data_IF_508797518015
#
_entry.id   IF_508797518015
#
_cell.length_a   1.000
_cell.length_b   1.000
_cell.length_c   1.000
_cell.angle_alpha   90.00
_cell.angle_beta   90.00
_cell.angle_gamma   90.00
#
_symmetry.space_group_name_H-M   'P 1'
#
loop_
_entity.id
_entity.type
_entity.pdbx_description
1 polymer ?
#
# COMPACT_ATOMS: atom_id res chain seq x y z
N UNK A 1 1.36 13.23 24.84
CA UNK A 1 1.85 12.44 24.34
C UNK A 1 1.38 11.96 22.80
N UNK A 2 2.39 12.60 22.07
CA UNK A 2 2.24 12.59 20.60
C UNK A 2 2.03 10.88 20.30
N UNK A 3 1.05 10.33 19.99
CA UNK A 3 0.81 8.85 19.36
C UNK A 3 2.05 8.66 18.12
N UNK A 4 2.55 7.81 18.41
CA UNK A 4 3.36 7.22 17.45
C UNK A 4 2.50 6.91 16.28
N UNK A 5 2.60 7.73 14.96
CA UNK A 5 1.80 6.96 13.62
C UNK A 5 2.70 5.89 13.36
N UNK A 6 1.64 4.86 12.95
CA UNK A 6 2.31 3.56 12.42
C UNK A 6 2.41 3.75 11.14
N UNK A 7 3.09 3.36 10.25
CA UNK A 7 3.48 3.21 9.14
C UNK A 7 4.05 2.20 8.33
N UNK A 8 3.49 1.04 7.29
CA UNK A 8 3.83 0.20 6.46
C UNK A 8 4.08 0.58 5.31
N UNK A 9 4.72 -0.33 4.89
CA UNK A 9 5.38 -0.81 3.53
C UNK A 9 4.74 -2.03 3.06
N UNK A 10 3.60 -1.25 1.81
CA UNK A 10 3.24 -2.53 0.91
C UNK A 10 3.96 -2.40 -0.56
N UNK A 11 4.25 -3.93 -1.03
CA UNK A 11 4.67 -3.78 -2.27
C UNK A 11 3.29 -4.03 -3.61
N UNK A 12 3.89 -3.18 -3.94
CA UNK A 12 2.71 -2.94 -5.16
C UNK A 12 3.15 -3.13 -6.79
N UNK A 13 2.10 -3.38 -7.62
CA UNK A 13 3.09 -3.59 -8.79
C UNK A 13 2.87 -2.00 -9.69
N UNK A 14 3.63 -2.13 -10.72
CA UNK A 14 3.98 -1.43 -11.43
C UNK A 14 2.70 -0.79 -12.07
N UNK A 15 1.63 -1.54 -12.47
CA UNK A 15 0.45 -0.98 -13.25
C UNK A 15 -0.32 -0.42 -12.14
N UNK A 16 -0.59 -0.87 -10.98
CA UNK A 16 -1.03 -0.18 -10.02
C UNK A 16 -0.84 1.07 -9.32
N UNK A 17 0.75 1.20 -9.19
CA UNK A 17 1.02 2.37 -8.81
C UNK A 17 0.68 3.41 -9.52
N UNK A 18 0.98 3.17 -11.08
CA UNK A 18 0.43 4.12 -12.11
C UNK A 18 -0.89 5.07 -11.53
N UNK A 19 -1.65 3.78 -11.46
CA UNK A 19 -3.03 4.28 -11.31
C UNK A 19 -3.39 4.88 -9.96
N UNK A 20 -2.79 4.77 -8.48
CA UNK A 20 -2.58 5.00 -7.34
C UNK A 20 -2.05 6.87 -7.98
N UNK A 21 -0.91 6.96 -8.46
CA UNK A 21 -0.27 8.15 -8.84
C UNK A 21 -0.93 8.90 -10.13
N UNK A 22 -2.23 8.66 -10.26
CA UNK A 22 -2.96 9.23 -11.84
C UNK A 22 -4.02 9.60 -10.78
N UNK A 23 -4.21 8.99 -9.93
CA UNK A 23 -5.76 9.63 -8.99
C UNK A 23 -7.48 8.56 -9.44
N UNK A 24 -6.50 7.78 -10.32
CA UNK A 24 -7.55 6.54 -10.93
C UNK A 24 -8.06 5.24 -9.56
N UNK A 25 -6.74 5.29 -9.06
CA UNK A 25 -7.24 4.41 -7.86
C UNK A 25 -6.70 4.64 -6.56
N UNK A 26 -8.11 4.83 -5.83
CA UNK A 26 -7.91 5.28 -4.59
C UNK A 26 -8.64 4.58 -3.94
N UNK A 27 -8.24 2.96 -3.61
CA UNK A 27 -8.44 2.42 -3.03
C UNK A 27 -7.72 1.15 -3.37
N UNK A 28 -6.83 0.68 -2.39
CA UNK A 28 -5.70 -0.66 -2.29
C UNK A 28 -6.17 -1.58 -1.10
N UNK A 29 -6.47 -3.01 -2.40
CA UNK A 29 -7.29 -3.84 -1.93
C UNK A 29 -6.26 -4.55 -0.93
N UNK A 30 -6.86 -5.37 -0.09
CA UNK A 30 -5.97 -6.33 0.50
C UNK A 30 -6.53 -7.25 1.14
N UNK A 31 -5.95 -8.51 1.18
CA UNK A 31 -6.51 -9.87 1.69
C UNK A 31 -6.36 -10.50 3.45
N UNK A 32 -5.39 -9.40 3.39
CA UNK A 32 -4.85 -9.66 5.15
C UNK A 32 -4.52 -8.24 5.68
N UNK A 33 -4.38 -7.65 6.98
CA UNK A 33 -3.60 -6.28 7.43
C UNK A 33 -3.41 -6.51 8.82
N UNK A 34 -2.34 -5.81 9.37
CA UNK A 34 -1.68 -6.09 10.61
C UNK A 34 -3.01 -6.00 11.20
N UNK A 35 -3.33 -6.51 12.76
CA UNK A 35 -4.40 -6.46 13.54
C UNK A 35 -4.57 -4.52 14.18
N UNK A 36 -3.43 -4.49 14.48
CA UNK A 36 -3.62 -2.86 15.07
C UNK A 36 -3.61 -1.71 13.97
N UNK A 37 -3.92 -1.60 12.63
CA UNK A 37 -3.53 -0.58 11.67
C UNK A 37 -4.29 0.34 11.92
N UNK A 38 -3.96 1.35 12.75
CA UNK A 38 -5.35 2.79 13.05
C UNK A 38 -5.03 3.96 11.44
N UNK A 39 -6.48 4.77 11.62
CA UNK A 39 -6.69 4.99 10.57
C UNK A 39 -5.69 6.23 10.82
N UNK A 40 -5.64 6.71 9.50
CA UNK A 40 -4.21 7.68 9.49
C UNK A 40 -3.21 7.43 9.46
N UNK A 41 -2.82 5.94 9.34
CA UNK A 41 -1.24 5.77 9.16
C UNK A 41 -0.67 5.70 7.89
N UNK A 42 0.72 6.02 7.99
CA UNK A 42 1.03 6.29 6.64
C UNK A 42 1.35 4.73 5.38
N UNK A 43 1.49 5.18 4.42
CA UNK A 43 1.51 3.86 3.69
C UNK A 43 2.79 4.22 2.75
N UNK A 44 3.88 3.45 3.00
CA UNK A 44 4.85 3.81 2.15
C UNK A 44 4.63 2.73 1.13
N UNK A 45 5.20 3.10 -0.38
CA UNK A 45 4.91 2.33 -1.45
C UNK A 45 6.26 2.05 -2.21
N UNK A 46 6.15 0.67 -2.10
CA UNK A 46 7.24 -0.07 -2.85
C UNK A 46 6.87 -0.26 -4.09
N UNK A 47 7.67 0.00 -4.89
CA UNK A 47 6.81 -0.82 -6.86
C UNK A 47 7.98 -2.06 -6.65
N UNK A 48 6.96 -3.07 -7.29
CA UNK A 48 7.34 -4.01 -7.60
C UNK A 48 8.15 -4.54 -8.70
N UNK A 49 9.55 -5.38 -8.91
CA UNK A 49 9.60 -5.60 -10.50
C UNK A 49 9.03 -5.51 -11.69
N UNK A 50 9.65 -4.81 -12.58
CA UNK A 50 10.60 -4.39 -12.86
C UNK A 50 11.38 -3.28 -11.85
N UNK A 51 10.60 -2.25 -11.34
CA UNK A 51 10.97 -1.01 -10.85
C UNK A 51 11.58 -1.51 -9.60
N UNK A 52 11.22 -2.37 -8.73
CA UNK A 52 12.27 -2.52 -7.50
C UNK A 52 12.55 -1.03 -6.82
N UNK A 53 12.02 -0.44 -6.24
CA UNK A 53 12.02 0.99 -5.71
C UNK A 53 10.88 1.41 -4.83
N UNK A 54 11.49 2.43 -3.92
CA UNK A 54 9.80 2.89 -2.79
C UNK A 54 10.18 4.19 -3.74
N UNK A 55 9.01 4.26 -4.00
CA UNK A 55 8.39 4.89 -5.00
C UNK A 55 7.55 6.69 -4.63
N UNK A 56 6.74 7.00 -3.15
CA UNK A 56 6.24 7.16 -2.73
C UNK A 56 5.17 6.88 -1.57
N UNK A 57 4.42 7.59 -1.01
CA UNK A 57 3.66 7.71 0.15
C UNK A 57 2.64 8.05 0.16
N UNK A 58 1.54 7.56 1.18
CA UNK A 58 0.01 7.53 1.35
C UNK A 58 -0.36 7.93 2.57
N UNK A 59 -1.75 8.45 2.58
CA UNK A 59 -1.76 8.31 3.94
C UNK A 59 -3.62 7.42 4.08
N UNK A 60 -3.59 6.12 5.10
CA UNK A 60 -5.12 5.63 4.95
C UNK A 60 -5.81 6.23 5.58
N UNK A 61 -6.81 6.64 4.87
CA UNK A 61 -7.69 7.98 5.71
C UNK A 61 -9.04 7.15 6.56
N UNK A 62 -9.02 5.76 5.93
CA UNK A 62 -9.71 4.96 6.29
C UNK A 62 -9.74 3.65 6.02
N UNK A 63 -10.23 2.33 6.36
CA UNK A 63 -9.63 0.93 6.45
C UNK A 63 -11.50 0.50 6.26
N UNK A 64 -11.57 0.14 5.40
CA UNK A 64 -13.23 -0.92 4.89
C UNK A 64 -13.04 -1.88 5.18
N UNK A 65 -13.16 -2.74 6.54
CA UNK A 65 -13.05 -4.44 6.32
C UNK A 65 -14.87 -4.94 5.73
N UNK A 66 -15.19 -5.19 4.57
CA UNK A 66 -16.41 -5.72 4.44
C UNK A 66 -16.48 -6.64 4.07
N UNK A 67 -17.76 -8.33 3.69
CA UNK A 67 -17.96 -9.01 3.26
C UNK A 67 -17.35 -8.80 1.25
N UNK A 68 -17.17 -9.71 0.73
CA UNK A 68 -16.36 -9.58 -0.30
C UNK A 68 -17.59 -8.69 -1.41
N UNK A 69 -19.00 -9.22 -1.59
CA UNK A 69 -19.87 -8.65 -2.52
C UNK A 69 -20.28 -7.26 -2.25
N UNK A 70 -20.15 -6.70 -1.02
CA UNK A 70 -19.94 -5.37 -0.20
C UNK A 70 -18.75 -4.80 -0.63
N UNK A 71 -17.73 -5.47 -0.38
CA UNK A 71 -16.71 -4.48 -0.54
C UNK A 71 -16.58 -3.92 -2.41
N UNK A 72 -17.08 -4.93 -3.38
CA UNK A 72 -16.73 -4.41 -4.68
C UNK A 72 -18.00 -3.65 -5.13
N UNK A 73 -19.10 -3.83 -4.22
CA UNK A 73 -20.15 -2.95 -4.73
C UNK A 73 -20.40 -1.18 -3.84
N UNK A 74 -19.38 -0.83 -3.35
CA UNK A 74 -18.93 0.27 -2.34
C UNK A 74 -18.07 0.83 -3.08
N UNK A 75 -16.95 0.09 -2.79
CA UNK A 75 -15.64 0.35 -3.19
C UNK A 75 -14.87 0.44 -4.96
N UNK A 76 -15.72 -0.71 -5.49
CA UNK A 76 -14.52 -1.58 -6.66
C UNK A 76 -14.65 -0.73 -7.92
N UNK A 77 -15.36 0.50 -8.26
CA UNK A 77 -14.84 1.67 -8.97
C UNK A 77 -13.64 2.49 -8.69
N UNK A 78 -13.67 2.32 -7.41
CA UNK A 78 -12.08 2.92 -7.17
C UNK A 78 -10.70 2.19 -6.65
N UNK A 79 -10.69 1.28 -7.32
CA UNK A 79 -9.89 0.05 -7.22
C UNK A 79 -9.15 -0.32 -8.31
N UNK A 80 -9.67 0.48 -9.86
CA UNK A 80 -8.67 0.03 -10.66
C UNK A 80 -8.83 -0.97 -11.52
N UNK A 81 -9.28 -2.13 -10.71
CA UNK A 81 -9.56 -3.42 -11.41
C UNK A 81 -10.64 -3.94 -12.00
N UNK A 82 -10.54 -4.81 -12.58
CA UNK A 82 -11.74 -5.20 -12.98
C UNK A 82 -12.40 -6.61 -12.10
N UNK A 83 -13.64 -6.60 -12.44
CA UNK A 83 -14.39 -7.23 -11.37
C UNK A 83 -14.41 -8.79 -11.16
N UNK A 84 -13.41 -9.47 -12.22
CA UNK A 84 -12.87 -10.46 -12.58
C UNK A 84 -11.52 -10.70 -11.93
N UNK A 85 -10.96 -10.21 -11.98
CA UNK A 85 -9.10 -9.61 -11.36
C UNK A 85 -9.87 -9.54 -9.78
N UNK A 86 -10.98 -8.96 -8.98
CA UNK A 86 -11.51 -8.92 -8.00
C UNK A 86 -12.37 -9.61 -7.44
N UNK A 87 -12.69 -10.91 -8.08
CA UNK A 87 -13.42 -12.28 -7.27
C UNK A 87 -11.68 -13.07 -7.62
N UNK A 88 -10.43 -13.24 -8.42
CA UNK A 88 -10.12 -14.16 -8.64
C UNK A 88 -8.99 -13.77 -7.20
N UNK A 89 -9.00 -12.41 -7.08
CA UNK A 89 -7.95 -11.97 -5.80
C UNK A 89 -8.28 -12.36 -4.35
N UNK A 90 -9.67 -12.35 -4.51
CA UNK A 90 -10.38 -12.73 -3.09
C UNK A 90 -10.79 -14.14 -2.97
N UNK A 91 -10.52 -15.05 -3.98
CA UNK A 91 -10.92 -16.45 -4.04
C UNK A 91 -10.93 -17.24 -2.66
N UNK A 92 -11.79 -17.59 -2.34
CA UNK A 92 -11.40 -18.34 -0.60
C UNK A 92 -11.65 -17.63 0.32
N UNK A 93 -11.96 -15.71 0.45
CA UNK A 93 -11.96 -15.47 1.23
C UNK A 93 -13.14 -14.47 1.21
N UNK A 94 -13.99 -14.83 2.78
CA UNK A 94 -15.41 -13.98 3.03
C UNK A 94 -15.39 -12.65 2.60
N UNK A 95 -14.39 -12.20 3.29
CA UNK A 95 -14.04 -10.74 3.86
C UNK A 95 -12.55 -10.29 3.16
N UNK A 96 -12.68 -9.16 2.95
CA UNK A 96 -11.68 -8.52 2.12
C UNK A 96 -11.62 -6.85 3.12
N UNK A 97 -9.95 -6.21 2.47
CA UNK A 97 -9.82 -4.96 3.17
C UNK A 97 -9.54 -3.53 2.48
N UNK A 98 -10.45 -2.72 2.42
CA UNK A 98 -10.11 -1.74 1.49
C UNK A 98 -9.67 -0.59 2.08
N UNK A 99 -8.00 -0.43 1.73
CA UNK A 99 -7.61 0.94 2.31
C UNK A 99 -7.51 2.24 1.14
N UNK A 100 -8.82 3.24 2.11
CA UNK A 100 -9.16 4.44 1.38
C UNK A 100 -7.82 5.50 1.06
N UNK A 101 -7.11 5.73 0.21
CA UNK A 101 -6.29 6.50 -0.05
C UNK A 101 -6.43 7.41 -0.11
N UNK A 102 -5.21 8.86 0.69
CA UNK A 102 -5.57 10.40 0.29
C UNK A 102 -3.66 10.51 0.58
N UNK A 103 -3.69 12.05 0.13
CA UNK A 103 -2.42 12.59 0.59
C UNK A 103 -1.56 12.23 -0.33
N UNK A 104 -1.63 11.79 -1.03
CA UNK A 104 -1.04 11.11 -1.90
C UNK A 104 0.86 11.99 -2.73
N UNK A 105 1.84 11.12 -2.58
CA UNK A 105 3.12 11.59 -2.68
C UNK A 105 4.04 10.51 -3.23
N UNK A 106 4.13 11.67 -4.62
CA UNK A 106 5.23 10.60 -5.49
C UNK A 106 6.64 11.27 -5.30
N UNK A 107 7.53 10.28 -4.90
CA UNK A 107 8.75 11.07 -4.38
C UNK A 107 9.53 11.34 -5.78
N UNK A 108 9.89 12.76 -5.92
CA UNK A 108 11.07 12.96 -7.46
C UNK A 108 12.43 12.13 -7.71
N UNK A 109 13.11 11.20 -6.61
CA UNK A 109 13.77 10.49 -6.39
C UNK A 109 13.77 9.61 -5.95
N UNK A 110 13.05 8.13 -6.57
CA UNK A 110 12.58 7.00 -6.01
C UNK A 110 14.31 6.33 -5.33
N UNK A 111 13.88 5.42 -4.29
CA UNK A 111 15.00 4.70 -3.46
C UNK A 111 15.17 3.41 -4.24
N UNK A 112 16.33 3.14 -4.87
CA UNK A 112 16.62 1.47 -5.70
C UNK A 112 16.57 0.53 -4.58
N UNK A 113 16.42 -0.42 -5.26
CA UNK A 113 16.48 -1.77 -3.92
C UNK A 113 17.94 -1.91 -3.56
N UNK A 114 18.97 -1.63 -4.85
CA UNK A 114 20.58 -1.71 -4.93
C UNK A 114 20.44 -1.23 -3.60
N UNK A 115 20.33 0.18 -3.59
CA UNK A 115 20.15 1.70 -2.46
C UNK A 115 19.92 1.52 -1.13
N UNK A 116 18.81 0.45 -1.26
CA UNK A 116 18.37 0.28 0.21
C UNK A 116 18.81 -0.82 0.80
N UNK A 117 19.21 -1.75 -0.23
CA UNK A 117 20.10 -3.01 0.41
C UNK A 117 21.46 -2.53 0.80
N UNK A 118 22.18 -1.91 -0.14
CA UNK A 118 23.31 -1.23 0.49
C UNK A 118 23.39 -0.73 1.90
N UNK A 119 22.70 0.28 2.59
CA UNK A 119 22.33 0.61 3.04
C UNK A 119 21.68 0.44 4.45
N UNK A 120 20.46 -0.01 4.57
CA UNK A 120 19.80 -0.67 5.48
C UNK A 120 19.82 -2.39 5.20
N UNK A 121 20.87 -3.31 4.19
CA UNK A 121 19.91 -4.68 4.24
C UNK A 121 18.60 -4.87 3.86
N UNK A 122 18.00 -4.25 3.33
CA UNK A 122 16.78 -4.42 3.42
C UNK A 122 16.11 -5.14 2.13
N UNK A 123 14.84 -5.59 2.83
CA UNK A 123 14.81 -6.65 1.71
C UNK A 123 12.78 -6.78 2.03
N UNK A 124 12.84 -6.59 0.41
CA UNK A 124 10.61 -5.82 -0.01
C UNK A 124 9.77 -7.02 0.44
N UNK A 125 9.10 -7.03 1.14
CA UNK A 125 8.17 -7.93 1.37
C UNK A 125 6.91 -8.55 0.11
N UNK A 126 6.80 -9.71 0.65
CA UNK A 126 5.75 -10.15 -0.63
C UNK A 126 4.28 -9.04 -0.55
N UNK A 127 3.74 -9.34 0.49
CA UNK A 127 2.56 -8.31 0.88
C UNK A 127 3.24 -7.18 1.52
N UNK A 128 3.21 -6.75 2.67
CA UNK A 128 3.35 -5.59 3.41
C UNK A 128 5.22 -5.53 4.50
N UNK A 129 4.82 -4.58 5.29
CA UNK A 129 5.84 -5.29 6.80
C UNK A 129 5.45 -3.83 7.15
N UNK A 130 5.67 -3.36 8.33
CA UNK A 130 5.76 -2.36 9.34
C UNK A 130 7.03 -1.68 8.90
N UNK A 131 6.95 -0.33 8.46
CA UNK A 131 8.34 0.31 8.51
C UNK A 131 9.33 0.49 9.47
N UNK A 132 10.96 0.12 9.39
CA UNK A 132 11.63 0.31 10.59
C UNK A 132 12.05 2.18 10.57
N UNK A 133 12.81 2.18 11.87
CA UNK A 133 13.33 3.23 11.52
C UNK A 133 14.59 3.57 10.79
N UNK A 134 15.48 2.74 10.40
CA UNK A 134 16.52 2.40 9.33
C UNK A 134 15.65 2.92 8.02
N UNK A 135 14.69 2.56 7.70
CA UNK A 135 13.44 2.95 6.43
C UNK A 135 13.17 4.42 6.82
N UNK A 136 12.20 4.85 7.81
CA UNK A 136 12.23 6.24 8.42
C UNK A 136 13.13 7.27 8.21
N UNK A 137 14.57 6.32 8.60
CA UNK A 137 15.49 7.67 8.24
C UNK A 137 15.69 7.62 6.83
N UNK A 138 16.02 6.94 6.23
CA UNK A 138 16.63 6.89 5.08
C UNK A 138 15.44 7.75 3.73
N UNK A 139 14.35 7.69 4.61
CA UNK A 139 13.03 8.66 3.71
C UNK A 139 12.84 9.84 4.43
N UNK A 140 13.87 10.43 4.42
CA UNK A 140 13.58 11.46 5.57
C UNK A 140 13.01 12.30 6.60
N UNK A 141 12.58 11.20 7.37
CA UNK A 141 11.79 11.96 8.66
C UNK A 141 11.16 10.61 9.88
#
# INVERSE_FOLDING_TARGET
MPSEKLSILISIKPKYVALIFSGVKTVELRRVLPKSLPDNSEVIIYESSPTKSIVGKARIKNIEEQPINKLWEELGHRTGISFEYFKEYFNGKDKGYGLVLDKIEKFSAPYSLGYLRDKINFSPPQSYMYTTPDILDILGG
#
